data_IF_029712034572
#
_entry.id   IF_029712034572
#
_cell.length_a   1.000
_cell.length_b   1.000
_cell.length_c   1.000
_cell.angle_alpha   90.00
_cell.angle_beta   90.00
_cell.angle_gamma   90.00
#
_symmetry.space_group_name_H-M   'P 1'
#
loop_
_entity.id
_entity.type
_entity.pdbx_description
1 polymer ?
#
# COMPACT_ATOMS: atom_id res chain seq x y z
N UNK A 1 -3.77 -31.27 -23.43
CA UNK A 1 -3.46 -29.84 -22.16
C UNK A 1 -4.68 -29.11 -22.16
N UNK A 2 -5.77 -29.31 -21.49
CA UNK A 2 -7.10 -28.50 -21.61
C UNK A 2 -6.46 -26.81 -21.61
N UNK A 3 -6.89 -26.23 -22.75
CA UNK A 3 -6.83 -25.01 -21.75
C UNK A 3 -8.74 -24.24 -21.07
N UNK A 4 -7.98 -23.94 -20.12
CA UNK A 4 -9.39 -23.26 -19.32
C UNK A 4 -10.03 -22.51 -19.58
N UNK A 5 -11.18 -22.85 -20.20
CA UNK A 5 -11.59 -21.86 -20.59
C UNK A 5 -11.99 -20.47 -19.75
N UNK A 6 -11.38 -19.74 -19.80
CA UNK A 6 -12.06 -18.41 -19.39
C UNK A 6 -13.16 -17.83 -19.68
N UNK A 7 -13.94 -18.11 -18.74
CA UNK A 7 -15.34 -17.19 -18.48
C UNK A 7 -15.60 -16.12 -17.74
N UNK A 8 -15.32 -15.53 -18.53
CA UNK A 8 -15.59 -13.99 -17.89
C UNK A 8 -16.88 -13.83 -17.68
N UNK A 9 -17.31 -13.93 -15.90
CA UNK A 9 -18.66 -13.62 -15.17
C UNK A 9 -19.15 -12.43 -16.30
N UNK A 10 -20.11 -12.71 -16.97
CA UNK A 10 -20.98 -11.77 -17.66
C UNK A 10 -22.18 -11.21 -15.93
N UNK A 11 -21.89 -9.77 -15.94
CA UNK A 11 -22.39 -8.69 -15.07
C UNK A 11 -24.18 -8.90 -15.60
N UNK A 12 -24.79 -9.87 -14.51
CA UNK A 12 -25.92 -9.60 -15.33
C UNK A 12 -26.68 -8.10 -14.05
N UNK A 13 -26.72 -7.33 -14.90
CA UNK A 13 -27.17 -5.96 -15.03
C UNK A 13 -26.99 -4.87 -13.47
N UNK A 14 -26.54 -5.64 -12.24
CA UNK A 14 -26.16 -5.15 -11.20
C UNK A 14 -25.58 -6.18 -10.37
N UNK A 15 -24.81 -7.28 -10.86
CA UNK A 15 -24.42 -8.68 -10.76
C UNK A 15 -22.74 -8.43 -10.56
N UNK A 16 -22.67 -8.14 -9.09
CA UNK A 16 -21.25 -8.83 -8.23
C UNK A 16 -21.94 -9.83 -7.68
N UNK A 17 -21.14 -10.99 -7.97
CA UNK A 17 -22.09 -12.33 -6.66
C UNK A 17 -21.26 -11.68 -5.18
N UNK A 18 -22.31 -11.50 -4.40
CA UNK A 18 -22.18 -11.42 -2.86
C UNK A 18 -20.84 -12.08 -3.10
N UNK A 19 -19.66 -11.34 -2.64
CA UNK A 19 -17.96 -11.47 -2.46
C UNK A 19 -18.25 -12.34 -0.92
N UNK A 20 -18.85 -13.10 -0.21
CA UNK A 20 -18.51 -12.97 0.90
C UNK A 20 -16.69 -13.29 1.32
N UNK A 21 -16.45 -12.04 2.57
CA UNK A 21 -15.30 -12.22 2.62
C UNK A 21 -14.90 -13.21 3.68
N UNK A 22 -14.55 -13.98 2.76
CA UNK A 22 -13.69 -15.20 3.64
C UNK A 22 -12.73 -15.14 4.33
N UNK A 23 -11.82 -15.81 5.72
CA UNK A 23 -10.79 -15.52 5.74
C UNK A 23 -9.47 -15.14 4.96
N UNK A 24 -9.32 -16.20 3.79
CA UNK A 24 -8.33 -15.95 3.07
C UNK A 24 -8.50 -14.61 2.01
N UNK A 25 -9.57 -14.69 1.69
CA UNK A 25 -10.55 -12.91 0.65
C UNK A 25 -10.13 -11.93 1.48
N UNK A 26 -9.97 -11.69 3.05
CA UNK A 26 -9.76 -11.11 3.74
C UNK A 26 -8.53 -10.57 4.15
N UNK A 27 -7.68 -11.63 4.19
CA UNK A 27 -6.41 -11.27 4.66
C UNK A 27 -5.33 -11.36 2.88
N UNK A 28 -6.21 -11.56 1.71
CA UNK A 28 -5.49 -10.80 0.82
C UNK A 28 -5.82 -9.16 0.55
N UNK A 29 -7.44 -9.11 0.91
CA UNK A 29 -7.53 -7.33 0.36
C UNK A 29 -6.73 -6.47 1.41
N UNK A 30 -6.56 -7.17 2.61
CA UNK A 30 -5.78 -6.48 3.97
C UNK A 30 -4.37 -6.30 3.50
N UNK A 31 -3.74 -6.99 2.92
CA UNK A 31 -2.39 -7.15 2.40
C UNK A 31 -2.64 -6.13 0.93
N UNK A 32 -3.66 -6.25 -0.10
CA UNK A 32 -3.63 -4.90 -1.08
C UNK A 32 -3.19 -3.37 -0.23
N UNK A 33 -4.04 -3.28 0.34
CA UNK A 33 -4.49 -2.12 1.37
C UNK A 33 -2.88 -1.40 1.79
N UNK A 34 -2.03 -2.45 2.70
CA UNK A 34 -0.93 -2.51 2.59
C UNK A 34 0.44 -2.06 2.03
N UNK A 35 -0.22 -3.14 0.75
CA UNK A 35 1.15 -2.92 -0.70
C UNK A 35 0.71 -1.04 -0.84
N UNK A 36 -0.37 -0.32 -1.05
CA UNK A 36 -1.37 0.56 -1.90
C UNK A 36 -0.21 1.59 -0.82
N UNK A 37 -0.88 1.48 0.56
CA UNK A 37 0.04 2.31 1.68
C UNK A 37 1.26 2.36 1.51
N UNK A 38 2.26 1.42 1.39
CA UNK A 38 3.86 1.67 0.99
C UNK A 38 4.21 2.36 -0.02
N UNK A 39 3.38 1.77 -1.27
CA UNK A 39 3.52 2.49 -2.51
C UNK A 39 3.11 3.77 -2.97
N UNK A 40 2.22 4.18 -2.18
CA UNK A 40 1.28 5.44 -2.65
C UNK A 40 1.05 5.37 -3.64
N UNK A 41 -0.07 4.12 -3.46
CA UNK A 41 -1.27 4.09 -4.58
C UNK A 41 -2.48 5.35 -4.56
N UNK A 42 -2.21 5.73 -5.71
CA UNK A 42 -3.36 7.03 -5.42
C UNK A 42 -4.74 6.64 -5.94
N UNK A 43 -5.17 5.54 -6.46
CA UNK A 43 -6.59 5.20 -6.39
C UNK A 43 -6.83 3.35 -6.28
N UNK A 44 -7.75 4.31 -5.16
CA UNK A 44 -8.62 2.83 -4.91
C UNK A 44 -9.70 2.23 -5.84
N UNK A 45 -9.48 1.32 -6.47
CA UNK A 45 -10.50 0.30 -7.08
C UNK A 45 -11.05 -0.47 -6.51
N UNK A 46 -12.78 -0.88 -6.58
CA UNK A 46 -12.72 -1.72 -6.39
C UNK A 46 -11.81 -2.92 -6.44
N UNK A 47 -11.70 -4.25 -5.62
CA UNK A 47 -10.61 -5.72 -6.29
C UNK A 47 -11.89 -5.81 -6.96
N UNK A 48 -11.05 -6.67 -8.09
CA UNK A 48 -11.44 -7.61 -9.10
C UNK A 48 -11.83 -8.82 -8.90
N UNK A 49 -12.33 -9.53 -9.27
CA UNK A 49 -12.49 -11.02 -8.75
C UNK A 49 -12.03 -11.82 -10.03
N UNK A 50 -11.91 -13.36 -10.15
CA UNK A 50 -11.97 -14.32 -11.47
C UNK A 50 -12.80 -15.52 -10.28
N UNK A 51 -13.21 -16.80 -11.26
CA UNK A 51 -13.77 -17.65 -11.01
C UNK A 51 -12.57 -18.34 -10.84
N UNK A 52 -12.59 -19.41 -10.08
CA UNK A 52 -12.00 -20.64 -9.49
C UNK A 52 -13.09 -21.69 -8.94
N UNK A 53 -13.40 -22.68 -10.06
CA UNK A 53 -14.17 -23.31 -9.28
C UNK A 53 -15.56 -23.25 -8.81
N UNK A 54 -16.03 -21.90 -9.35
CA UNK A 54 -17.37 -21.69 -8.20
C UNK A 54 -16.96 -20.37 -7.42
N UNK A 55 -15.80 -20.18 -7.11
CA UNK A 55 -15.40 -19.19 -6.21
C UNK A 55 -14.62 -18.44 -7.02
N UNK A 56 -15.26 -16.97 -6.19
CA UNK A 56 -14.86 -15.51 -6.32
C UNK A 56 -13.33 -15.77 -5.87
N UNK A 57 -12.11 -15.28 -6.33
CA UNK A 57 -10.75 -15.61 -5.80
C UNK A 57 -10.06 -13.97 -6.02
N UNK A 58 -9.98 -13.08 -5.47
CA UNK A 58 -9.38 -11.60 -5.98
C UNK A 58 -8.45 -11.47 -6.52
N UNK A 59 -8.06 -10.28 -7.41
CA UNK A 59 -6.91 -10.18 -8.51
C UNK A 59 -6.51 -9.01 -8.07
N UNK A 60 -4.88 -8.89 -7.87
CA UNK A 60 -4.20 -8.01 -7.67
C UNK A 60 -4.14 -7.16 -8.63
N UNK A 61 -4.55 -6.05 -9.70
CA UNK A 61 -4.32 -5.55 -10.68
C UNK A 61 -4.47 -3.84 -10.69
N UNK A 62 -3.69 -3.51 -11.39
CA UNK A 62 -3.88 -2.17 -12.15
C UNK A 62 -2.67 -1.24 -10.42
N UNK A 63 -1.91 -1.24 -10.56
CA UNK A 63 0.02 -0.93 -9.87
C UNK A 63 0.15 0.21 -10.48
N UNK A 64 -0.21 0.85 -12.03
CA UNK A 64 0.30 2.00 -12.41
C UNK A 64 0.52 3.34 -11.62
N UNK A 65 -0.99 3.50 -10.80
CA UNK A 65 -0.45 4.70 -10.14
C UNK A 65 0.43 4.55 -8.77
N UNK A 66 1.06 3.38 -9.05
CA UNK A 66 1.86 3.50 -7.77
C UNK A 66 2.92 4.00 -7.39
N UNK A 67 3.91 4.74 -6.18
CA UNK A 67 4.76 5.34 -6.74
C UNK A 67 4.62 6.48 -7.31
N UNK A 68 3.17 7.37 -6.76
CA UNK A 68 2.52 8.84 -7.57
C UNK A 68 2.73 8.89 -8.72
N UNK A 69 2.09 7.45 -9.71
CA UNK A 69 2.36 7.74 -10.54
C UNK A 69 3.17 7.88 -11.55
N UNK A 70 5.02 7.37 -11.41
CA UNK A 70 5.84 7.43 -11.83
C UNK A 70 6.21 8.50 -11.69
N UNK A 71 5.79 9.76 -11.36
CA UNK A 71 6.48 10.91 -9.81
C UNK A 71 7.03 11.22 -9.13
N UNK A 72 8.62 10.53 -9.52
CA UNK A 72 9.15 9.90 -8.45
C UNK A 72 9.89 11.17 -7.60
N UNK A 73 9.74 12.43 -8.18
CA UNK A 73 10.09 13.88 -7.55
C UNK A 73 9.25 13.47 -6.20
N UNK A 74 8.25 13.46 -6.71
CA UNK A 74 6.66 13.33 -5.30
C UNK A 74 7.08 12.42 -4.44
N UNK A 75 7.21 10.97 -5.16
CA UNK A 75 7.37 10.11 -4.50
C UNK A 75 8.44 9.96 -3.19
N UNK A 76 9.48 10.81 -3.50
CA UNK A 76 10.22 10.80 -2.84
C UNK A 76 10.60 12.23 -1.44
N UNK A 77 9.78 12.49 -1.92
CA UNK A 77 9.17 14.25 -1.35
C UNK A 77 8.11 13.64 0.06
N UNK A 78 7.39 13.02 -0.76
CA UNK A 78 5.93 11.93 -0.01
C UNK A 78 6.18 11.72 1.68
N UNK A 79 5.71 12.67 2.31
CA UNK A 79 5.75 11.52 3.96
C UNK A 79 5.06 10.60 4.29
N UNK A 80 4.94 10.27 6.08
CA UNK A 80 4.34 9.23 6.04
C UNK A 80 2.14 10.16 6.03
N UNK A 81 2.08 10.76 5.85
CA UNK A 81 1.18 11.93 5.78
C UNK A 81 0.46 11.98 4.47
N UNK A 82 1.05 10.78 3.60
CA UNK A 82 0.35 11.46 2.23
C UNK A 82 -0.90 10.60 2.01
N UNK A 83 -1.90 10.96 1.26
CA UNK A 83 -2.85 10.52 1.43
C UNK A 83 -3.00 9.30 0.55
N UNK A 84 -3.78 8.25 1.11
CA UNK A 84 -4.24 6.81 0.21
C UNK A 84 -5.49 6.24 -0.40
N UNK A 85 -5.81 6.16 -1.43
CA UNK A 85 -7.00 5.76 -2.17
C UNK A 85 -7.88 5.05 -0.68
N UNK A 86 -9.22 5.86 -0.87
CA UNK A 86 -10.12 4.72 0.27
C UNK A 86 -10.48 3.64 -0.07
N UNK A 87 -10.00 2.43 0.62
CA UNK A 87 -10.69 1.24 0.56
C UNK A 87 -12.24 0.82 1.28
N UNK A 88 -13.05 0.22 0.48
CA UNK A 88 -13.89 -0.43 1.21
C UNK A 88 -13.57 -1.21 2.58
N UNK A 89 -12.73 -1.88 2.28
CA UNK A 89 -11.75 -3.08 2.65
C UNK A 89 -11.73 -2.52 4.51
N UNK A 90 -10.93 -1.41 4.42
CA UNK A 90 -10.45 -0.27 5.43
C UNK A 90 -12.17 -0.46 6.68
N UNK A 91 -12.77 -0.32 6.23
CA UNK A 91 -14.02 -0.91 7.17
C UNK A 91 -13.73 -1.66 7.40
N UNK A 92 -13.52 -2.73 7.14
CA UNK A 92 -13.71 -4.20 7.79
C UNK A 92 -12.58 -4.34 8.82
N UNK A 93 -11.50 -3.44 8.64
CA UNK A 93 -10.35 -3.49 9.70
C UNK A 93 -11.25 -3.08 10.86
N UNK A 94 -10.80 -4.35 12.05
CA UNK A 94 -11.30 -3.91 13.65
C UNK A 94 -10.33 -3.72 14.35
N UNK A 95 -8.89 -4.36 13.89
CA UNK A 95 -8.03 -3.94 14.79
C UNK A 95 -6.82 -4.33 14.29
N UNK A 96 -5.63 -3.53 14.82
CA UNK A 96 -4.40 -3.33 14.20
C UNK A 96 -3.93 -5.04 14.51
N UNK A 97 -4.41 -6.18 15.19
CA UNK A 97 -3.82 -7.24 14.95
C UNK A 97 -4.32 -7.78 13.25
N UNK A 98 -5.39 -7.80 13.20
CA UNK A 98 -5.51 -8.21 11.90
C UNK A 98 -4.70 -7.35 10.75
N UNK A 99 -3.58 -6.61 11.18
CA UNK A 99 -2.90 -6.46 10.17
C UNK A 99 -1.44 -6.78 10.26
N UNK A 100 -1.44 -7.56 11.39
CA UNK A 100 0.15 -7.82 12.17
C UNK A 100 0.76 -8.50 10.97
N UNK A 101 0.06 -9.69 10.60
CA UNK A 101 0.86 -10.50 9.61
C UNK A 101 1.42 -9.88 8.25
N UNK A 102 0.36 -8.65 7.75
CA UNK A 102 1.65 -7.76 6.77
C UNK A 102 2.21 -6.50 7.10
N UNK A 103 2.70 -6.11 8.28
CA UNK A 103 3.44 -5.90 9.16
C UNK A 103 4.71 -6.46 9.34
N UNK A 104 4.21 -7.72 9.56
CA UNK A 104 5.68 -9.04 9.74
C UNK A 104 6.50 -9.51 8.18
N UNK A 105 4.98 -9.16 7.38
CA UNK A 105 5.90 -9.56 5.51
C UNK A 105 6.59 -8.41 5.10
N UNK A 106 6.62 -7.27 5.06
CA UNK A 106 6.68 -6.10 5.02
C UNK A 106 7.99 -6.30 5.62
N UNK A 107 8.17 -5.98 6.94
CA UNK A 107 9.37 -6.23 7.72
C UNK A 107 10.54 -7.45 7.31
N UNK A 108 10.03 -8.21 6.70
CA UNK A 108 11.06 -9.18 5.79
C UNK A 108 10.73 -9.66 4.43
N UNK A 109 10.58 -8.20 3.76
CA UNK A 109 11.14 -8.15 2.31
C UNK A 109 12.32 -8.40 2.03
N UNK A 110 13.16 -9.21 1.34
CA UNK A 110 14.58 -8.99 1.04
C UNK A 110 14.37 -7.81 0.34
N UNK A 111 15.63 -6.74 0.57
CA UNK A 111 15.58 -5.56 -0.47
C UNK A 111 16.74 -6.21 -1.19
N UNK A 112 17.20 -6.93 -0.50
CA UNK A 112 18.58 -7.52 -1.58
C UNK A 112 18.29 -8.09 -3.04
N UNK A 113 17.74 -8.71 -2.47
CA UNK A 113 16.99 -9.22 -3.88
C UNK A 113 16.01 -8.64 -4.91
N UNK A 114 15.53 -7.32 -4.12
CA UNK A 114 14.80 -6.19 -5.05
C UNK A 114 16.18 -5.54 -5.92
N UNK A 115 17.21 -5.22 -5.01
CA UNK A 115 18.33 -4.18 -5.81
C UNK A 115 18.75 -5.14 -7.00
N UNK A 116 19.07 -6.55 -6.79
CA UNK A 116 19.41 -6.81 -7.72
C UNK A 116 18.34 -6.98 -9.08
N UNK A 117 17.24 -7.16 -8.99
CA UNK A 117 16.20 -7.13 -9.94
C UNK A 117 16.11 -5.81 -10.68
N UNK A 118 16.53 -5.10 -9.66
CA UNK A 118 16.61 -3.59 -9.68
C UNK A 118 17.58 -3.11 -11.27
N UNK A 119 19.07 -3.81 -10.61
CA UNK A 119 20.17 -3.81 -11.72
C UNK A 119 20.40 -4.79 -12.90
N UNK A 120 19.14 -5.34 -13.16
CA UNK A 120 18.81 -6.13 -14.23
C UNK A 120 17.75 -5.41 -15.12
N UNK A 121 17.19 -4.60 -14.63
CA UNK A 121 16.30 -4.08 -15.65
C UNK A 121 17.03 -3.03 -16.70
N UNK A 122 16.32 -2.98 -17.83
CA UNK A 122 16.92 -2.13 -19.13
C UNK A 122 17.24 -0.95 -18.63
N UNK A 123 18.07 0.13 -18.56
CA UNK A 123 18.30 1.69 -18.58
C UNK A 123 17.19 2.67 -19.25
N UNK A 124 16.72 1.82 -20.21
CA UNK A 124 15.86 2.58 -21.52
C UNK A 124 14.21 2.83 -20.72
N UNK A 125 14.37 1.78 -19.77
CA UNK A 125 12.97 1.94 -19.28
C UNK A 125 12.60 2.34 -18.37
N UNK A 126 13.80 3.39 -17.32
CA UNK A 126 13.29 4.68 -16.61
C UNK A 126 14.14 5.53 -17.10
N UNK A 127 14.41 5.81 -18.39
CA UNK A 127 15.45 7.36 -19.35
C UNK A 127 16.86 7.44 -18.45
N UNK A 128 17.40 6.18 -18.39
CA UNK A 128 18.83 6.32 -17.83
C UNK A 128 19.16 7.16 -16.28
N UNK A 129 18.02 7.31 -15.79
CA UNK A 129 17.35 8.07 -14.71
C UNK A 129 18.18 7.14 -13.48
N UNK A 130 19.19 6.26 -13.30
CA UNK A 130 19.52 5.41 -12.52
C UNK A 130 19.47 5.74 -10.74
N UNK A 131 19.96 6.76 -10.41
CA UNK A 131 20.61 7.62 -9.44
C UNK A 131 18.64 7.70 -8.83
N UNK A 132 18.14 8.45 -9.80
CA UNK A 132 16.36 8.67 -9.53
C UNK A 132 15.80 7.33 -8.78
N UNK A 133 16.36 6.26 -9.64
CA UNK A 133 15.30 4.95 -9.77
C UNK A 133 16.14 4.28 -8.07
N UNK A 134 17.21 4.06 -7.99
CA UNK A 134 17.88 3.80 -6.95
C UNK A 134 17.24 4.68 -5.42
N UNK A 135 17.11 5.57 -5.59
CA UNK A 135 16.55 6.55 -4.45
C UNK A 135 15.33 6.20 -4.11
N UNK A 136 14.43 5.79 -5.30
CA UNK A 136 13.09 5.16 -5.03
C UNK A 136 13.06 4.02 -4.15
N UNK A 137 14.02 3.24 -4.39
CA UNK A 137 13.89 1.92 -3.97
C UNK A 137 14.70 2.21 -2.71
N UNK A 138 15.29 3.05 -2.01
CA UNK A 138 15.44 3.60 -0.72
C UNK A 138 14.57 3.61 0.05
N UNK A 139 13.39 4.84 -0.51
CA UNK A 139 12.39 5.37 -0.14
C UNK A 139 11.72 4.22 0.48
N UNK A 140 11.05 2.92 -0.48
CA UNK A 140 10.57 2.16 -0.44
C UNK A 140 10.93 1.12 0.79
N UNK A 141 11.99 1.04 1.02
CA UNK A 141 13.02 0.45 2.00
C UNK A 141 12.30 1.29 3.74
N UNK A 142 12.45 2.97 3.51
CA UNK A 142 12.48 3.29 4.72
C UNK A 142 10.82 3.17 4.83
N UNK A 143 9.82 3.51 3.94
CA UNK A 143 8.54 3.20 4.05
C UNK A 143 8.05 2.16 4.75
N UNK A 144 9.19 1.17 4.42
CA UNK A 144 8.66 -0.65 5.21
C UNK A 144 9.10 -0.84 6.36
N UNK A 145 10.14 0.12 6.90
CA UNK A 145 10.99 -0.02 8.32
C UNK A 145 9.52 1.27 8.60
N UNK A 146 9.29 2.01 8.28
CA UNK A 146 8.15 3.17 8.89
C UNK A 146 6.82 2.43 8.88
N UNK A 147 6.58 1.53 7.93
CA UNK A 147 4.79 1.08 7.98
C UNK A 147 3.96 1.31 9.27
N UNK A 148 4.70 0.94 10.60
CA UNK A 148 3.44 0.64 11.80
C UNK A 148 3.33 2.24 12.07
N UNK A 149 4.13 3.30 11.70
CA UNK A 149 4.09 4.39 12.33
C UNK A 149 3.21 5.23 10.63
N UNK A 150 3.19 4.66 9.66
CA UNK A 150 2.57 5.09 8.65
C UNK A 150 0.86 4.78 9.12
N UNK A 151 0.92 3.51 9.72
CA UNK A 151 -0.71 2.96 9.58
C UNK A 151 -1.31 3.69 10.88
N UNK A 152 -0.31 3.83 11.58
CA UNK A 152 -1.11 4.58 13.05
C UNK A 152 -1.53 5.83 12.66
N UNK A 153 -0.83 7.02 11.97
CA UNK A 153 -0.85 8.25 11.87
C UNK A 153 -2.81 7.85 10.68
N UNK A 154 -3.03 6.64 9.98
CA UNK A 154 -3.33 6.58 8.78
C UNK A 154 -5.03 6.33 9.77
N UNK A 155 -4.68 5.18 10.71
CA UNK A 155 -5.66 5.29 12.15
C UNK A 155 -6.48 6.22 12.73
N UNK A 156 -5.42 7.24 13.03
CA UNK A 156 -6.29 8.64 14.07
C UNK A 156 -6.22 9.55 12.64
N UNK A 157 -6.13 9.69 11.54
CA UNK A 157 -6.37 10.05 10.53
C UNK A 157 -8.00 9.67 9.63
N UNK A 158 -8.78 8.56 10.56
CA UNK A 158 -9.71 7.81 10.16
C UNK A 158 -9.93 7.02 8.60
N UNK A 159 -8.58 6.68 8.43
CA UNK A 159 -8.75 5.63 7.58
C UNK A 159 -8.88 4.20 7.56
N UNK A 160 -8.82 4.01 8.86
CA UNK A 160 -9.27 2.66 9.54
C UNK A 160 -10.57 3.06 10.38
N UNK A 161 -11.36 3.46 10.10
CA UNK A 161 -12.46 3.64 11.11
C UNK A 161 -13.15 3.03 12.19
N UNK A 162 -13.21 1.95 12.14
CA UNK A 162 -12.92 1.12 12.86
C UNK A 162 -12.36 0.13 13.85
N UNK A 163 -11.08 0.48 13.30
CA UNK A 163 -10.17 0.59 14.45
C UNK A 163 -9.90 1.00 15.91
N UNK A 164 -10.35 0.88 16.67
CA UNK A 164 -10.90 1.51 18.11
C UNK A 164 -9.29 1.99 18.49
N UNK A 165 -9.24 3.28 18.02
CA UNK A 165 -8.04 3.77 19.47
C UNK A 165 -7.79 3.42 20.80
N UNK A 166 -6.61 2.88 20.54
CA UNK A 166 -5.61 3.58 21.74
C UNK A 166 -5.23 5.00 22.23
N UNK A 167 -6.65 5.42 22.48
CA UNK A 167 -6.60 7.32 22.07
C UNK A 167 -5.82 7.75 23.67
N UNK A 168 -4.85 7.03 24.06
CA UNK A 168 -4.38 7.15 25.50
C UNK A 168 -2.76 7.59 25.43
N UNK A 169 -2.00 7.35 24.46
CA UNK A 169 -0.95 7.94 24.23
C UNK A 169 -0.57 9.16 23.75
N UNK A 170 -0.63 10.47 23.83
CA UNK A 170 -0.07 11.61 23.81
C UNK A 170 1.25 11.09 22.57
N UNK A 171 1.28 12.38 21.80
CA UNK A 171 2.37 11.54 20.99
C UNK A 171 3.46 11.65 21.67
N UNK A 172 4.40 11.56 21.84
CA UNK A 172 5.69 11.39 22.71
C UNK A 172 6.44 12.54 22.01
N UNK A 173 6.88 13.73 23.15
CA UNK A 173 7.58 14.73 22.67
C UNK A 173 8.32 14.81 21.76
N UNK A 174 9.47 13.90 21.34
CA UNK A 174 10.45 13.23 20.10
C UNK A 174 9.22 13.36 18.80
N UNK A 175 8.08 13.03 18.78
CA UNK A 175 7.35 13.29 17.84
C UNK A 175 6.61 14.68 17.03
N UNK A 176 6.38 15.26 18.38
CA UNK A 176 6.09 16.42 18.04
C UNK A 176 7.62 17.48 17.41
N UNK A 177 8.72 17.17 18.32
CA UNK A 177 9.64 18.05 18.10
C UNK A 177 10.15 17.93 16.41
N UNK A 178 10.12 16.22 15.96
CA UNK A 178 10.36 15.75 14.51
C UNK A 178 9.55 16.45 13.32
N UNK A 179 8.10 16.87 14.18
CA UNK A 179 7.15 17.40 12.84
C UNK A 179 7.38 18.72 13.03
N UNK A 180 7.96 19.45 14.31
CA UNK A 180 8.11 21.02 14.03
C UNK A 180 9.66 21.24 13.57
N UNK A 181 10.70 20.31 13.00
CA UNK A 181 11.87 20.86 12.85
C UNK A 181 11.63 20.01 11.56
N UNK A 182 10.60 19.54 10.57
CA UNK A 182 10.30 19.47 8.92
C UNK A 182 9.70 20.55 8.57
N UNK A 183 8.80 21.05 9.59
CA UNK A 183 8.00 22.33 8.97
C UNK A 183 8.40 23.73 9.47
N UNK A 184 9.68 23.49 9.72
CA UNK A 184 10.40 25.32 9.67
C UNK A 184 11.45 25.33 8.45
N UNK A 185 10.75 26.32 7.92
CA UNK A 185 11.57 26.54 6.05
C UNK A 185 12.58 27.45 7.42
N UNK A 186 13.90 26.45 6.57
CA UNK A 186 15.55 26.82 7.08
C UNK A 186 15.34 28.76 6.29
N UNK A 187 15.39 29.39 7.49
CA UNK A 187 15.61 30.69 7.23
C UNK A 187 17.29 30.24 6.90
N UNK A 188 18.04 30.41 5.75
CA UNK A 188 19.29 31.08 5.35
C UNK A 188 19.05 32.67 4.98
N UNK A 189 19.89 33.21 5.69
CA UNK A 189 19.96 34.48 4.54
C UNK A 189 21.41 33.98 3.76
#
# INVERSE_FOLDING_TARGET
MGLRSIRELKAEENGKPPVRLNPKTFRYLTGAIIFDILTLNLIGRPPAFHDVNGRAEPIFMDHSHCLMDADWSRFLKATYREPVARSPIAHKVRSCAQLEPWFRRAQNVDFTRLWELVFELPPEWYGEQRVFFTSVLHKLEDRTRDLRRIVRYLIHTGFFPNVQGQSNEEPTSLELEIDSAILSPRNRG
#
